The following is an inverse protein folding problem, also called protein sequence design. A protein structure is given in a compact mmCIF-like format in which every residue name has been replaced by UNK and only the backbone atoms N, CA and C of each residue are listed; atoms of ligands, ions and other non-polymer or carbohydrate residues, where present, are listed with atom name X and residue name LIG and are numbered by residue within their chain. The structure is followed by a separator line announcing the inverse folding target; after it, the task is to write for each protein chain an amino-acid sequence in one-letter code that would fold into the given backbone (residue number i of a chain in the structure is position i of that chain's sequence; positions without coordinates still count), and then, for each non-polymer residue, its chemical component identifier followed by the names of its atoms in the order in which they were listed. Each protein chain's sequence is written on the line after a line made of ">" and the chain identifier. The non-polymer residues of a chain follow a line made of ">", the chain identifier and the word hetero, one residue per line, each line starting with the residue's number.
data_IF_053528201306
#
_entry.id   IF_053528201306
#
_cell.length_a   1.000
_cell.length_b   1.000
_cell.length_c   1.000
_cell.angle_alpha   90.00
_cell.angle_beta   90.00
_cell.angle_gamma   90.00
#
_symmetry.space_group_name_H-M   'P 1'
#
loop_
_entity.id
_entity.type
_entity.pdbx_description
1 polymer ?
#
# COMPACT_ATOMS: atom_id res chain seq x y z
N UNK A 1 1.56 -32.15 22.98
CA UNK A 1 0.94 -31.83 21.73
C UNK A 1 1.97 -32.47 20.68
N UNK A 2 1.55 -33.71 19.80
CA UNK A 2 2.36 -34.52 18.97
C UNK A 2 2.01 -33.61 17.57
N UNK A 3 3.09 -32.98 16.86
CA UNK A 3 3.23 -32.00 16.18
C UNK A 3 3.04 -32.90 14.85
N UNK A 4 1.71 -33.17 14.18
CA UNK A 4 1.04 -34.26 13.39
C UNK A 4 1.93 -34.05 11.71
N UNK A 5 3.33 -34.61 11.30
CA UNK A 5 3.83 -34.47 10.76
C UNK A 5 3.35 -34.18 9.42
N UNK A 6 3.35 -33.57 8.42
CA UNK A 6 2.30 -33.15 6.74
C UNK A 6 2.62 -34.21 6.28
N UNK A 7 1.87 -35.02 5.51
CA UNK A 7 2.19 -35.82 4.55
C UNK A 7 3.47 -35.99 3.34
N UNK A 8 3.91 -36.60 3.69
CA UNK A 8 5.45 -36.53 1.84
C UNK A 8 4.75 -36.07 0.54
N UNK A 9 3.90 -36.36 0.49
CA UNK A 9 3.47 -35.77 -0.91
C UNK A 9 2.84 -33.83 -0.97
N UNK A 10 2.64 -33.94 0.05
CA UNK A 10 2.62 -32.59 0.47
C UNK A 10 4.08 -31.64 0.48
N UNK A 11 5.32 -32.46 1.33
CA UNK A 11 6.72 -31.67 1.05
C UNK A 11 7.15 -31.87 -0.05
N UNK A 12 7.05 -33.09 -0.93
CA UNK A 12 8.02 -32.65 -2.04
C UNK A 12 6.82 -31.56 -3.21
N UNK A 13 5.65 -31.57 -3.08
CA UNK A 13 5.12 -30.29 -3.95
C UNK A 13 5.09 -29.08 -3.38
N UNK A 14 5.77 -28.32 -2.05
CA UNK A 14 6.08 -27.46 -1.78
C UNK A 14 7.83 -26.96 -2.14
N UNK A 15 8.07 -28.01 -2.01
CA UNK A 15 9.47 -28.60 -2.67
C UNK A 15 9.70 -27.83 -3.74
N UNK A 16 9.25 -28.35 -4.60
CA UNK A 16 8.98 -27.79 -6.40
C UNK A 16 8.47 -26.40 -6.56
N UNK A 17 7.27 -26.33 -5.50
CA UNK A 17 6.82 -24.70 -5.74
C UNK A 17 8.00 -23.84 -5.37
N UNK A 18 9.05 -24.30 -4.03
CA UNK A 18 10.06 -23.10 -3.54
C UNK A 18 10.78 -23.30 -4.69
N UNK A 19 11.40 -24.35 -5.62
CA UNK A 19 12.62 -24.22 -6.43
C UNK A 19 11.83 -23.10 -7.63
N UNK A 20 10.59 -23.43 -8.09
CA UNK A 20 9.99 -22.72 -8.83
C UNK A 20 10.16 -21.12 -8.76
N UNK A 21 9.75 -21.26 -7.33
CA UNK A 21 9.79 -19.82 -7.07
C UNK A 21 11.08 -18.95 -6.69
N UNK A 22 11.95 -19.67 -6.29
CA UNK A 22 13.69 -19.28 -6.39
C UNK A 22 14.30 -18.85 -7.96
N UNK A 23 13.62 -19.98 -9.00
CA UNK A 23 14.44 -19.83 -9.71
C UNK A 23 13.63 -18.30 -10.43
N UNK A 24 12.43 -18.26 -10.55
CA UNK A 24 11.78 -16.48 -10.67
C UNK A 24 12.26 -15.54 -10.15
N UNK A 25 12.91 -15.57 -8.70
CA UNK A 25 13.23 -14.29 -8.38
C UNK A 25 14.77 -14.33 -8.74
N UNK A 26 15.42 -15.60 -8.94
CA UNK A 26 16.99 -15.17 -9.72
C UNK A 26 16.71 -15.06 -11.49
N UNK A 27 15.97 -15.63 -11.95
CA UNK A 27 15.96 -15.29 -13.34
C UNK A 27 15.76 -13.36 -13.46
N UNK A 28 14.43 -13.05 -12.68
CA UNK A 28 14.13 -11.41 -12.14
C UNK A 28 15.44 -10.77 -11.81
N UNK A 29 16.30 -11.19 -10.40
CA UNK A 29 17.77 -10.57 -10.56
C UNK A 29 18.75 -10.61 -11.74
N UNK A 30 19.13 -11.28 -11.91
CA UNK A 30 19.90 -11.66 -13.64
C UNK A 30 19.45 -10.64 -14.62
N UNK A 31 18.33 -10.75 -14.80
CA UNK A 31 17.49 -9.76 -15.85
C UNK A 31 17.94 -8.36 -15.85
N UNK A 32 18.30 -7.49 -16.85
CA UNK A 32 18.02 -6.12 -16.84
C UNK A 32 16.93 -5.36 -16.72
N UNK A 33 16.62 -4.63 -15.63
CA UNK A 33 15.57 -3.76 -14.46
C UNK A 33 14.27 -3.64 -15.79
N UNK A 34 15.07 -3.11 -16.87
CA UNK A 34 13.96 -2.32 -17.47
C UNK A 34 13.20 -3.88 -18.26
N UNK A 35 13.76 -5.00 -18.86
CA UNK A 35 13.29 -6.12 -18.89
C UNK A 35 12.14 -6.50 -18.46
N UNK A 36 12.74 -6.78 -17.06
CA UNK A 36 11.67 -7.39 -15.98
C UNK A 36 10.10 -6.31 -15.98
N UNK A 37 10.48 -4.97 -15.74
CA UNK A 37 9.41 -3.95 -15.67
C UNK A 37 8.43 -4.22 -16.77
N UNK A 38 9.15 -3.81 -18.02
CA UNK A 38 8.21 -4.24 -19.09
C UNK A 38 7.42 -5.91 -19.13
N UNK A 39 8.41 -7.01 -18.78
CA UNK A 39 7.29 -8.22 -18.42
C UNK A 39 6.66 -8.04 -17.87
N UNK A 40 6.84 -7.75 -16.32
CA UNK A 40 6.18 -7.47 -15.43
C UNK A 40 4.93 -6.62 -15.68
N UNK A 41 4.98 -5.18 -16.05
CA UNK A 41 3.95 -4.67 -16.34
C UNK A 41 3.62 -5.20 -17.53
N UNK A 42 3.33 -5.84 -18.79
CA UNK A 42 2.64 -6.63 -19.68
C UNK A 42 1.94 -7.11 -18.51
N UNK A 43 2.38 -8.32 -18.29
CA UNK A 43 1.54 -9.63 -17.17
C UNK A 43 0.53 -8.53 -16.20
N UNK A 44 0.69 -7.58 -15.54
CA UNK A 44 0.04 -6.59 -15.20
C UNK A 44 -1.19 -6.36 -15.54
N UNK A 45 -0.95 -5.78 -17.26
CA UNK A 45 -1.86 -5.56 -18.23
C UNK A 45 -3.09 -6.82 -18.67
N UNK A 46 -2.42 -7.77 -18.61
CA UNK A 46 -3.38 -8.85 -19.16
C UNK A 46 -4.07 -9.41 -17.90
N UNK A 47 -3.11 -8.99 -16.42
CA UNK A 47 -4.46 -9.35 -15.43
C UNK A 47 -5.64 -8.49 -15.22
N UNK A 48 -5.40 -7.85 -15.48
CA UNK A 48 -6.89 -6.84 -15.71
C UNK A 48 -7.71 -7.59 -16.43
N UNK A 49 -7.47 -8.35 -17.29
CA UNK A 49 -8.82 -8.99 -17.78
C UNK A 49 -9.27 -10.25 -17.34
N UNK A 50 -8.15 -10.97 -16.13
CA UNK A 50 -8.40 -12.48 -15.93
C UNK A 50 -8.71 -12.19 -14.70
N UNK A 51 -8.12 -11.20 -13.45
CA UNK A 51 -8.73 -10.86 -12.40
C UNK A 51 -10.04 -9.93 -12.13
N UNK A 52 -11.35 -10.41 -12.25
CA UNK A 52 -12.26 -9.59 -12.47
C UNK A 52 -12.72 -9.34 -11.26
N UNK A 53 -12.37 -9.47 -9.99
CA UNK A 53 -13.22 -9.30 -8.54
C UNK A 53 -11.89 -7.58 -8.43
N UNK A 54 -10.84 -7.67 -8.55
CA UNK A 54 -9.96 -6.81 -8.23
C UNK A 54 -9.80 -5.58 -9.48
N UNK A 55 -10.08 -5.66 -10.77
CA UNK A 55 -10.81 -5.10 -11.37
C UNK A 55 -11.98 -4.44 -11.46
N UNK A 56 -13.18 -4.74 -10.73
CA UNK A 56 -14.59 -4.79 -10.30
C UNK A 56 -13.93 -3.30 -9.11
N UNK A 57 -13.34 -4.16 -8.62
CA UNK A 57 -13.03 -3.08 -6.96
C UNK A 57 -11.98 -2.34 -7.57
N UNK A 58 -11.47 -2.25 -8.47
CA UNK A 58 -10.57 -0.39 -8.94
C UNK A 58 -10.87 0.07 -9.67
N UNK A 59 -12.11 -0.08 -10.49
CA UNK A 59 -13.00 0.52 -11.22
C UNK A 59 -13.99 0.99 -10.23
N UNK A 60 -14.78 0.26 -9.41
CA UNK A 60 -15.37 1.00 -8.69
C UNK A 60 -15.23 2.47 -7.54
N UNK A 61 -14.02 1.77 -6.97
CA UNK A 61 -13.54 3.05 -6.36
C UNK A 61 -12.74 3.87 -7.22
N UNK A 62 -12.28 4.08 -8.12
CA UNK A 62 -12.05 5.24 -9.31
C UNK A 62 -13.49 5.65 -9.50
N UNK A 63 -14.35 5.59 -9.85
CA UNK A 63 -15.38 5.83 -10.36
C UNK A 63 -16.25 6.70 -9.13
N UNK A 64 -15.73 5.97 -8.07
CA UNK A 64 -16.52 6.43 -6.49
C UNK A 64 -15.43 8.11 -6.35
N UNK A 65 -14.55 7.98 -6.45
CA UNK A 65 -13.47 9.26 -6.26
C UNK A 65 -13.22 10.23 -7.55
N UNK A 66 -13.25 9.40 -8.94
CA UNK A 66 -13.28 10.53 -9.59
C UNK A 66 -14.34 10.42 -11.00
N UNK A 67 -15.52 10.07 -10.16
CA UNK A 67 -16.30 9.91 -11.58
C UNK A 67 -17.00 10.88 -11.74
N UNK A 68 -17.31 11.91 -10.91
CA UNK A 68 -17.66 13.48 -11.50
C UNK A 68 -17.06 14.34 -12.21
N UNK A 69 -15.50 13.88 -12.18
CA UNK A 69 -14.73 14.46 -13.13
C UNK A 69 -14.18 13.68 -14.35
N UNK A 70 -14.25 12.52 -14.46
CA UNK A 70 -13.99 11.62 -15.27
C UNK A 70 -14.88 11.20 -16.00
N UNK A 71 -15.05 10.55 -17.21
CA UNK A 71 -15.64 9.73 -17.96
C UNK A 71 -15.00 8.41 -17.48
N UNK A 72 -16.25 7.25 -17.98
CA UNK A 72 -16.44 5.61 -17.84
C UNK A 72 -14.77 5.29 -18.54
N UNK A 73 -14.76 5.77 -19.66
CA UNK A 73 -13.64 5.36 -21.00
C UNK A 73 -12.12 5.85 -20.25
N UNK A 74 -12.16 7.13 -19.36
CA UNK A 74 -10.99 7.38 -18.91
C UNK A 74 -11.09 6.86 -17.66
N UNK A 75 -11.45 6.52 -16.40
CA UNK A 75 -11.87 5.77 -15.51
C UNK A 75 -11.13 4.00 -15.68
N UNK A 76 -11.35 3.26 -17.02
CA UNK A 76 -11.37 2.07 -17.61
C UNK A 76 -9.94 2.57 -17.58
N UNK A 77 -9.48 3.40 -18.65
CA UNK A 77 -7.98 3.34 -19.28
C UNK A 77 -7.09 3.71 -17.96
N UNK A 78 -7.47 4.22 -16.52
CA UNK A 78 -6.68 4.54 -15.24
C UNK A 78 -7.12 3.20 -14.43
N UNK A 79 -8.00 2.19 -14.72
CA UNK A 79 -8.16 0.90 -14.11
C UNK A 79 -6.81 -0.20 -14.97
N UNK A 80 -6.81 0.49 -16.09
CA UNK A 80 -5.67 -0.82 -16.68
C UNK A 80 -4.30 -0.53 -16.39
N UNK A 81 -4.27 1.14 -16.06
CA UNK A 81 -2.86 1.52 -16.04
C UNK A 81 -2.42 1.42 -14.54
N UNK A 82 -3.70 1.41 -13.42
CA UNK A 82 -3.26 1.07 -11.91
C UNK A 82 -2.61 -0.26 -11.90
N UNK A 83 -3.15 -1.85 -13.02
CA UNK A 83 -2.64 -2.77 -12.86
C UNK A 83 -1.27 -3.29 -14.00
N UNK A 84 -0.98 -2.35 -14.99
CA UNK A 84 0.28 -2.35 -15.18
C UNK A 84 1.30 -1.73 -14.24
N UNK A 85 1.23 -1.00 -13.39
CA UNK A 85 1.71 -0.19 -12.34
C UNK A 85 2.39 -1.24 -10.87
N UNK A 86 1.21 -1.35 -10.72
CA UNK A 86 0.85 -2.90 -9.95
C UNK A 86 2.16 -3.63 -10.49
N UNK A 87 1.76 -4.40 -12.03
CA UNK A 87 2.68 -5.37 -12.47
C UNK A 87 4.16 -4.80 -12.06
N UNK A 88 4.86 -3.63 -12.85
CA UNK A 88 5.80 -3.09 -12.91
C UNK A 88 6.54 -3.41 -11.23
N UNK A 89 5.45 -2.86 -10.18
CA UNK A 89 5.98 -2.47 -8.80
C UNK A 89 6.79 -4.08 -8.10
N UNK A 90 5.68 -4.69 -9.02
CA UNK A 90 6.01 -6.47 -8.18
C UNK A 90 6.93 -6.73 -8.52
N UNK A 91 7.70 -6.86 -10.08
CA UNK A 91 9.14 -6.43 -10.82
C UNK A 91 10.05 -6.13 -10.03
N UNK A 92 9.85 -5.01 -9.69
CA UNK A 92 10.74 -4.06 -8.84
C UNK A 92 10.82 -4.78 -7.09
N UNK A 93 9.99 -5.39 -6.77
CA UNK A 93 10.39 -6.55 -5.07
C UNK A 93 10.08 -7.28 -5.77
N UNK A 94 10.33 -8.35 -6.34
CA UNK A 94 11.47 -9.22 -6.91
C UNK A 94 12.45 -9.55 -6.81
N UNK A 95 12.67 -8.31 -7.96
CA UNK A 95 14.37 -7.85 -7.95
C UNK A 95 15.13 -7.39 -6.84
N UNK A 96 14.09 -6.57 -5.57
CA UNK A 96 14.87 -6.67 -4.47
C UNK A 96 14.97 -7.17 -3.26
N UNK A 97 14.27 -8.22 -3.11
CA UNK A 97 13.78 -10.04 -2.43
C UNK A 97 15.79 -10.28 -2.28
N UNK A 98 16.59 -9.65 -1.55
CA UNK A 98 17.94 -10.31 -1.19
C UNK A 98 17.40 -10.96 0.15
N UNK A 99 16.89 -12.82 0.08
CA UNK A 99 16.89 -13.29 1.11
C UNK A 99 17.85 -13.80 1.97
N UNK A 100 17.93 -12.38 2.77
CA UNK A 100 18.54 -12.49 3.91
C UNK A 100 17.81 -12.71 5.24
N UNK A 101 17.04 -13.39 6.12
CA UNK A 101 16.91 -13.60 7.28
C UNK A 101 15.29 -12.74 7.77
N UNK A 102 14.80 -13.07 8.47
CA UNK A 102 13.85 -12.94 9.42
C UNK A 102 14.05 -12.14 10.24
N UNK A 103 15.29 -11.33 10.77
CA UNK A 103 15.73 -10.68 11.82
C UNK A 103 15.59 -8.96 11.72
N UNK A 104 15.37 -8.56 10.63
CA UNK A 104 14.36 -7.42 10.32
C UNK A 104 13.43 -6.17 11.00
N UNK A 105 12.44 -7.53 12.09
CA UNK A 105 11.76 -6.75 12.66
C UNK A 105 11.90 -6.35 13.85
N UNK A 106 12.87 -7.20 14.71
CA UNK A 106 12.94 -6.79 16.04
C UNK A 106 14.41 -5.49 16.13
N UNK A 107 14.88 -5.16 14.72
CA UNK A 107 15.97 -3.72 14.65
C UNK A 107 15.35 -2.64 14.73
N UNK A 108 14.25 -2.68 14.37
CA UNK A 108 12.64 -1.54 13.55
C UNK A 108 12.93 -0.54 15.31
N UNK A 109 12.07 -1.43 16.05
CA UNK A 109 11.59 -0.52 17.53
C UNK A 109 13.37 -0.26 18.26
N UNK A 110 14.25 -0.70 18.39
CA UNK A 110 15.55 -0.75 18.94
C UNK A 110 16.12 0.63 18.53
N UNK A 111 16.03 1.25 17.36
CA UNK A 111 16.41 2.43 16.68
C UNK A 111 15.53 3.19 17.03
N UNK A 112 14.69 3.44 17.01
CA UNK A 112 13.45 4.11 17.54
C UNK A 112 13.83 5.18 19.04
N UNK A 113 14.43 4.55 19.80
CA UNK A 113 15.19 5.17 21.16
C UNK A 113 16.10 6.06 20.89
N UNK A 114 16.42 6.11 19.60
CA UNK A 114 17.95 6.80 19.54
C UNK A 114 17.75 7.59 18.29
N UNK A 115 17.04 8.34 17.51
CA UNK A 115 16.65 9.17 16.28
C UNK A 115 16.38 8.30 15.43
N UNK A 116 16.13 6.98 15.05
CA UNK A 116 15.39 6.81 14.56
C UNK A 116 14.40 7.14 13.70
N UNK A 117 14.31 6.62 11.85
CA UNK A 117 13.57 6.97 11.22
C UNK A 117 12.39 5.89 11.01
N UNK A 118 11.03 5.76 11.24
CA UNK A 118 10.01 4.58 10.85
C UNK A 118 8.87 5.30 9.91
N UNK A 119 8.95 4.16 8.92
CA UNK A 119 7.95 4.13 7.77
C UNK A 119 6.93 4.06 8.27
N UNK A 120 5.28 3.94 7.94
CA UNK A 120 4.50 3.77 8.02
C UNK A 120 3.46 3.67 6.97
N UNK A 121 2.51 2.91 6.75
CA UNK A 121 1.32 2.54 5.88
C UNK A 121 0.18 2.84 6.36
N UNK A 122 -0.80 3.62 6.20
CA UNK A 122 -1.62 4.51 6.92
C UNK A 122 -2.86 4.63 5.94
N UNK A 123 -2.60 3.62 4.69
CA UNK A 123 -4.18 3.82 4.22
C UNK A 123 -4.90 3.10 3.92
N UNK A 124 -4.48 1.36 4.90
CA UNK A 124 -5.59 0.38 4.84
C UNK A 124 -6.92 0.52 5.97
N UNK A 125 -8.25 -0.19 5.47
CA UNK A 125 -9.30 -0.12 6.49
C UNK A 125 -8.81 -1.69 7.33
N UNK A 126 -8.28 -1.76 8.19
CA UNK A 126 -8.15 -2.04 9.33
C UNK A 126 -8.57 -2.64 10.50
N UNK A 127 -8.79 -4.11 11.33
CA UNK A 127 -9.54 -4.29 12.41
C UNK A 127 -8.79 -3.64 13.72
N UNK A 128 -8.03 -2.15 13.68
CA UNK A 128 -7.50 -1.65 15.04
C UNK A 128 -8.93 -0.37 15.23
N UNK A 129 -8.03 -0.10 16.43
CA UNK A 129 -8.57 1.32 16.74
C UNK A 129 -8.37 2.58 15.74
N UNK A 130 -9.63 2.45 15.52
CA UNK A 130 -9.93 3.78 14.06
C UNK A 130 -10.99 4.54 14.24
N UNK A 131 -11.14 6.07 13.26
CA UNK A 131 -11.79 6.92 13.41
C UNK A 131 -12.73 7.14 12.18
N UNK A 132 -13.73 7.88 11.55
CA UNK A 132 -13.75 7.90 10.67
C UNK A 132 -13.68 9.74 9.96
N UNK A 133 -12.49 9.38 9.25
CA UNK A 133 -12.14 10.58 8.50
C UNK A 133 -12.51 10.60 7.31
N UNK A 134 -12.70 12.02 6.62
CA UNK A 134 -12.79 11.99 5.40
C UNK A 134 -11.59 12.10 4.89
N UNK A 135 -11.47 10.99 3.42
CA UNK A 135 -10.58 10.41 2.76
C UNK A 135 -11.26 10.33 0.80
N UNK A 136 -10.65 11.45 0.24
CA UNK A 136 -11.19 11.66 -0.94
C UNK A 136 -13.01 12.36 -1.02
N UNK A 137 -13.02 12.72 -0.46
CA UNK A 137 -14.72 13.06 -0.17
C UNK A 137 -15.49 12.68 0.24
N UNK A 138 -15.04 11.10 0.80
CA UNK A 138 -16.13 10.25 1.79
C UNK A 138 -15.57 9.86 2.83
N UNK A 139 -16.17 9.70 3.61
CA UNK A 139 -15.61 8.78 5.27
C UNK A 139 -15.45 7.29 4.96
N UNK A 140 -14.07 7.51 5.79
CA UNK A 140 -13.49 6.11 5.38
C UNK A 140 -12.73 6.11 7.21
N UNK A 141 -12.73 4.44 7.39
CA UNK A 141 -12.49 3.80 8.35
C UNK A 141 -10.83 4.13 8.88
N UNK A 142 -10.54 4.62 9.50
CA UNK A 142 -8.62 4.89 9.56
C UNK A 142 -7.80 4.65 10.59
N UNK A 143 -7.24 4.07 10.42
CA UNK A 143 -6.09 3.53 11.98
C UNK A 143 -5.69 4.70 12.69
N UNK A 144 -6.36 5.07 13.79
CA UNK A 144 -5.36 6.11 15.06
C UNK A 144 -3.94 6.12 14.93
N UNK A 145 -3.29 4.51 14.99
CA UNK A 145 -1.75 4.10 14.95
C UNK A 145 -1.08 5.40 14.92
N UNK A 146 -0.95 5.84 13.66
CA UNK A 146 -0.02 6.69 13.33
C UNK A 146 0.20 8.15 14.11
N UNK A 147 -1.20 8.60 14.36
CA UNK A 147 -1.57 10.05 14.67
C UNK A 147 -1.32 9.17 16.32
N UNK A 148 -1.73 8.31 17.04
CA UNK A 148 -1.28 8.36 18.13
C UNK A 148 0.18 8.14 18.64
N UNK A 149 0.92 7.43 17.65
CA UNK A 149 2.52 7.30 17.83
C UNK A 149 3.29 8.91 17.38
N UNK A 150 2.79 9.43 16.56
CA UNK A 150 3.10 11.04 16.49
C UNK A 150 2.88 11.96 17.99
N UNK A 151 1.99 11.94 17.87
CA UNK A 151 1.24 12.52 19.82
C UNK A 151 2.09 11.81 20.79
N UNK A 152 2.45 10.74 20.70
CA UNK A 152 3.08 10.30 21.94
C UNK A 152 4.36 10.64 22.39
N UNK A 153 5.07 10.52 20.54
CA UNK A 153 6.59 10.43 20.86
C UNK A 153 7.23 11.66 20.23
N UNK A 154 6.26 13.05 20.55
CA UNK A 154 6.58 14.40 19.70
C UNK A 154 7.40 14.22 17.92
N UNK A 155 7.06 12.91 17.53
CA UNK A 155 7.89 12.73 16.29
C UNK A 155 7.34 13.78 15.25
N UNK A 156 8.28 14.15 14.25
CA UNK A 156 7.73 14.41 13.18
C UNK A 156 7.32 13.98 12.14
N UNK A 157 6.25 14.18 11.71
CA UNK A 157 5.55 13.49 10.98
C UNK A 157 5.50 13.67 9.01
N UNK A 158 6.71 12.85 8.37
CA UNK A 158 7.37 13.45 6.96
C UNK A 158 6.42 12.74 5.79
N UNK A 159 5.11 13.22 5.35
CA UNK A 159 4.85 12.20 3.95
C UNK A 159 5.76 11.94 2.83
N UNK A 160 5.38 10.82 2.48
CA UNK A 160 6.42 10.52 1.24
C UNK A 160 5.46 9.46 0.48
N UNK A 161 5.90 9.63 -0.77
CA UNK A 161 5.50 8.80 -1.77
C UNK A 161 6.42 8.13 -2.71
N UNK A 162 6.38 6.94 -3.19
CA UNK A 162 7.46 6.47 -4.42
C UNK A 162 6.47 6.43 -6.24
N UNK A 163 6.97 6.75 -6.56
CA UNK A 163 6.36 7.20 -8.53
C UNK A 163 6.92 6.37 -8.73
N UNK A 164 7.09 5.48 -9.88
CA UNK A 164 7.54 5.45 -11.23
C UNK A 164 7.26 5.94 -12.20
N UNK A 165 8.31 7.07 -12.91
CA UNK A 165 8.66 7.51 -13.66
C UNK A 165 8.50 6.50 -15.36
N UNK A 166 8.41 7.95 -16.22
CA UNK A 166 8.54 7.50 -17.52
C UNK A 166 9.18 6.93 -18.34
N UNK A 167 10.81 7.44 -17.31
CA UNK A 167 12.08 6.40 -17.85
C UNK A 167 12.39 5.16 -17.05
N UNK A 168 10.78 4.80 -16.33
CA UNK A 168 11.46 3.72 -15.11
C UNK A 168 12.32 3.83 -13.95
N UNK A 169 12.35 5.34 -14.02
CA UNK A 169 13.34 5.50 -12.36
C UNK A 169 12.08 5.55 -10.85
N UNK A 170 12.56 5.25 -9.91
CA UNK A 170 11.58 5.43 -8.68
C UNK A 170 12.05 6.94 -8.19
N UNK A 171 10.75 7.09 -7.87
CA UNK A 171 11.21 9.05 -7.55
C UNK A 171 11.14 8.58 -6.22
N UNK A 172 11.49 8.75 -5.18
CA UNK A 172 10.64 9.45 -4.10
C UNK A 172 10.17 10.67 -3.71
N UNK A 173 9.21 11.16 -3.28
CA UNK A 173 8.68 12.38 -3.27
C UNK A 173 8.51 12.58 -2.02
N UNK A 174 9.20 13.73 -0.91
CA UNK A 174 9.11 13.70 0.20
C UNK A 174 8.12 15.28 0.72
N UNK A 175 7.37 15.15 1.00
CA UNK A 175 6.54 16.63 1.41
C UNK A 175 6.74 17.35 2.49
N UNK A 176 6.80 18.34 2.77
CA UNK A 176 6.50 19.02 4.18
C UNK A 176 6.01 18.33 5.03
N UNK A 177 6.35 18.70 6.59
CA UNK A 177 6.34 18.15 7.42
C UNK A 177 4.49 18.48 8.00
N UNK A 178 3.88 17.52 8.24
CA UNK A 178 2.37 17.64 8.88
C UNK A 178 2.84 17.86 10.42
N UNK A 179 2.19 18.92 10.73
CA UNK A 179 2.02 19.27 12.10
C UNK A 179 0.64 18.46 12.79
N UNK A 180 1.08 17.82 13.87
CA UNK A 180 0.47 17.39 14.96
C UNK A 180 -0.05 18.01 16.20
N UNK A 181 -1.38 18.12 16.59
CA UNK A 181 -1.51 19.00 17.32
C UNK A 181 -1.75 18.54 18.25
N UNK A 182 -2.08 18.87 19.78
CA UNK A 182 -2.47 18.00 21.02
C UNK A 182 -3.32 19.32 21.36
N UNK A 183 -4.62 19.48 22.10
CA UNK A 183 -5.53 20.06 22.43
C UNK A 183 -5.98 20.04 23.98
N UNK A 184 -4.90 18.37 24.17
CA UNK A 184 -5.50 17.93 25.78
C UNK A 184 -6.87 16.78 25.84
N UNK A 185 -8.03 17.02 24.92
CA UNK A 185 -8.92 16.63 24.29
C UNK A 185 -8.55 14.62 23.65
N UNK A 186 -8.42 13.97 23.89
CA UNK A 186 -7.27 12.81 22.96
C UNK A 186 -8.42 12.08 22.12
N UNK A 187 -10.27 12.26 21.77
CA UNK A 187 -10.87 11.92 21.13
C UNK A 187 -10.77 13.02 19.82
N UNK A 188 -10.86 14.42 20.04
CA UNK A 188 -10.36 15.31 18.99
C UNK A 188 -9.11 15.24 18.58
N UNK A 189 -7.64 14.99 19.02
CA UNK A 189 -6.49 15.29 18.57
C UNK A 189 -6.34 13.85 17.91
N UNK A 190 -6.91 12.74 18.69
CA UNK A 190 -7.13 12.00 17.39
C UNK A 190 -7.65 11.86 16.34
N UNK A 191 -8.91 12.18 16.03
CA UNK A 191 -9.82 12.53 15.00
C UNK A 191 -9.02 13.57 14.25
N UNK A 192 -8.34 14.92 14.84
CA UNK A 192 -8.07 15.55 13.99
C UNK A 192 -6.62 15.33 12.91
N UNK A 193 -6.00 15.09 14.34
CA UNK A 193 -4.28 14.22 13.74
C UNK A 193 -4.77 13.18 12.51
N UNK A 194 -5.42 11.98 12.89
CA UNK A 194 -6.23 11.30 11.62
C UNK A 194 -6.22 11.99 10.50
N UNK A 195 -7.28 12.66 10.44
CA UNK A 195 -7.95 13.79 9.15
C UNK A 195 -6.48 14.41 8.69
N UNK A 196 -5.66 15.04 8.70
CA UNK A 196 -4.18 15.86 8.79
C UNK A 196 -3.91 14.89 7.93
N UNK A 197 -3.23 13.17 8.53
CA UNK A 197 -2.87 12.45 7.87
C UNK A 197 -3.40 11.58 7.10
N UNK A 198 -4.74 11.65 6.67
CA UNK A 198 -5.40 11.16 5.61
C UNK A 198 -5.49 11.96 4.55
N UNK A 199 -5.45 13.33 4.51
CA UNK A 199 -5.55 14.45 3.90
C UNK A 199 -4.10 14.44 2.87
N UNK A 200 -2.78 14.00 4.09
CA UNK A 200 -1.23 14.31 3.44
C UNK A 200 -1.30 12.65 2.14
N UNK A 201 -2.20 11.57 2.42
CA UNK A 201 -2.32 10.67 1.90
C UNK A 201 -3.19 10.98 0.82
N UNK A 202 -3.92 11.88 0.49
CA UNK A 202 -4.98 12.01 -0.96
C UNK A 202 -3.72 13.11 -1.45
N UNK A 203 -3.29 13.62 -1.10
CA UNK A 203 -2.21 14.70 -1.68
C UNK A 203 -1.19 14.00 -2.40
N UNK A 204 -0.88 12.79 -1.93
CA UNK A 204 0.37 12.06 -2.39
C UNK A 204 -0.50 11.28 -3.57
N UNK A 205 -1.76 10.56 -3.41
CA UNK A 205 -2.48 9.54 -4.39
C UNK A 205 -2.76 10.41 -5.49
N UNK A 206 -3.30 12.30 -5.31
CA UNK A 206 -3.33 12.95 -6.74
C UNK A 206 -2.18 13.58 -7.10
N UNK A 207 -0.90 13.19 -7.31
CA UNK A 207 0.10 13.04 -7.64
C UNK A 207 0.26 12.30 -9.15
N UNK A 208 -0.27 10.71 -8.43
CA UNK A 208 -0.50 9.84 -10.09
C UNK A 208 -1.63 9.51 -9.64
N UNK A 209 -2.74 8.97 -9.41
CA UNK A 209 -4.16 8.16 -8.94
C UNK A 209 -3.65 6.80 -9.65
N UNK A 210 -3.00 6.61 -10.64
CA UNK A 210 -2.74 5.12 -11.47
C UNK A 210 -1.96 4.39 -10.99
N UNK A 211 -1.43 4.97 -9.44
CA UNK A 211 0.04 4.00 -8.97
C UNK A 211 -0.64 4.24 -7.56
N UNK A 212 -1.50 4.04 -7.22
CA UNK A 212 -2.40 4.02 -5.51
C UNK A 212 -2.80 2.50 -6.29
N UNK A 213 -3.22 1.46 -4.97
CA UNK A 213 -3.30 0.33 -4.88
C UNK A 213 -5.08 0.13 -5.18
N UNK A 214 -5.86 0.63 -5.91
CA UNK A 214 -6.86 0.90 -5.95
C UNK A 214 -7.64 -0.37 -5.36
N UNK A 215 -7.53 -1.76 -5.93
CA UNK A 215 -8.43 -2.93 -5.30
C UNK A 215 -8.33 -3.02 -4.11
N UNK A 216 -7.65 -2.47 -2.97
CA UNK A 216 -7.80 -2.61 -1.80
C UNK A 216 -9.47 -2.05 -2.00
N UNK A 217 -10.03 -2.40 -0.32
CA UNK A 217 -11.44 -2.20 -0.14
C UNK A 217 -11.39 -0.98 1.22
N UNK A 218 -11.12 0.36 1.10
CA UNK A 218 -10.59 1.38 1.75
C UNK A 218 -11.85 1.90 2.50
N UNK A 219 -13.28 1.81 1.52
CA UNK A 219 -14.26 2.56 2.65
C UNK A 219 -15.01 1.00 2.92
N UNK A 220 -14.22 -0.43 3.26
CA UNK A 220 -15.25 -1.72 2.87
C UNK A 220 -16.15 -1.17 4.85
N UNK A 221 -15.65 -0.70 5.69
CA UNK A 221 -15.97 -0.47 7.02
C UNK A 221 -17.08 1.02 6.76
N UNK A 222 -18.26 0.91 7.19
CA UNK A 222 -19.38 1.69 6.64
C UNK A 222 -19.85 2.70 8.32
N UNK A 223 -20.04 3.98 8.73
CA UNK A 223 -20.31 4.47 9.50
C UNK A 223 -21.98 3.46 9.85
N UNK A 224 -21.98 3.64 11.31
CA UNK A 224 -22.78 3.39 12.11
C UNK A 224 -24.18 4.35 12.14
N UNK A 225 -25.12 4.35 11.08
CA UNK A 225 -26.44 4.99 11.03
C UNK A 225 -27.08 5.29 12.49
N UNK A 226 -26.33 6.32 13.58
CA UNK A 226 -27.51 5.74 15.02
C UNK A 226 -29.18 5.79 14.48
N UNK A 227 -30.14 4.90 15.07
CA UNK A 227 -30.84 4.52 14.67
C UNK A 227 -31.38 4.85 15.60
#
# INVERSE_FOLDING_TARGET
>A
METKKRPAIKRIKYYFLYLLVKTILLMAYYSPRKLVLYFCGFLGGVSYYLVGDARKKTIRHLTMVYGREKSNEEIQTMAKQVFHMIGKNAGDVMRSVHMKELACFKKVVRNLKSEGVVAMLIDQDTKVKSVFVDFMGMPASTPVGAALFAIRTGAKVIPMGIYLDQDNQQQLKIFPEVQITTTGNEADDLFNNTLTLSKASEMLINQDPTQWVWMHERWKTKPQIAS
#
